data_IF_858739684528
#
_entry.id   IF_858739684528
#
_cell.length_a   1.000
_cell.length_b   1.000
_cell.length_c   1.000
_cell.angle_alpha   90.00
_cell.angle_beta   90.00
_cell.angle_gamma   90.00
#
_symmetry.space_group_name_H-M   'P 1'
#
loop_
_entity.id
_entity.type
_entity.pdbx_description
1 polymer ?
#
# COMPACT_ATOMS: atom_id res chain seq x y z
N UNK A 1 36.19 -6.75 -0.90
CA UNK A 1 35.28 -5.96 -2.00
C UNK A 1 35.94 -5.08 -3.46
N UNK A 2 36.03 -5.77 -4.42
CA UNK A 2 37.17 -4.85 -5.62
C UNK A 2 36.67 -3.41 -5.67
N UNK A 3 38.04 -3.10 -5.70
CA UNK A 3 38.10 -1.37 -5.99
C UNK A 3 37.55 -0.97 -7.22
N UNK A 4 36.27 -0.31 -7.13
CA UNK A 4 35.40 0.78 -8.02
C UNK A 4 36.08 1.30 -8.90
N UNK A 5 36.09 0.91 -10.02
CA UNK A 5 37.22 1.70 -11.03
C UNK A 5 36.70 3.03 -11.19
N UNK A 6 36.75 4.40 -10.70
CA UNK A 6 35.83 5.53 -10.91
C UNK A 6 36.45 5.79 -11.86
N UNK A 7 37.35 5.57 -12.97
CA UNK A 7 38.00 6.16 -13.94
C UNK A 7 36.85 5.77 -15.00
N UNK A 8 36.51 4.65 -15.63
CA UNK A 8 35.58 3.86 -16.16
C UNK A 8 34.03 4.46 -15.96
N UNK A 9 33.99 4.35 -14.68
CA UNK A 9 32.18 4.73 -14.97
C UNK A 9 32.06 6.02 -14.05
N UNK A 10 32.99 7.24 -14.44
CA UNK A 10 32.53 8.55 -13.57
C UNK A 10 31.29 9.25 -14.76
N UNK A 11 31.10 9.06 -15.72
CA UNK A 11 30.22 9.71 -16.36
C UNK A 11 28.66 9.05 -16.03
N UNK A 12 28.53 7.94 -15.42
CA UNK A 12 27.71 7.31 -15.21
C UNK A 12 27.08 7.33 -13.70
N UNK A 13 28.19 7.62 -12.88
CA UNK A 13 28.35 8.04 -11.35
C UNK A 13 27.34 9.79 -11.22
N UNK A 14 28.15 10.51 -12.40
CA UNK A 14 28.01 12.11 -12.61
C UNK A 14 26.23 11.75 -12.26
N UNK A 15 26.07 11.31 -13.59
CA UNK A 15 24.68 11.08 -13.69
C UNK A 15 23.27 10.82 -12.70
N UNK A 16 23.86 9.62 -11.95
CA UNK A 16 23.44 9.00 -11.00
C UNK A 16 23.28 10.42 -9.59
N UNK A 17 24.28 10.68 -9.25
CA UNK A 17 24.20 11.97 -8.15
C UNK A 17 23.67 13.01 -8.93
N UNK A 18 23.64 13.80 -9.71
CA UNK A 18 22.58 14.36 -10.43
C UNK A 18 21.43 14.22 -9.73
N UNK A 19 21.11 12.88 -10.36
CA UNK A 19 19.42 12.90 -10.16
C UNK A 19 18.45 12.42 -9.19
N UNK A 20 19.93 12.17 -7.92
CA UNK A 20 19.48 11.53 -6.92
C UNK A 20 21.44 12.02 -5.57
N UNK A 21 20.75 13.53 -5.77
CA UNK A 21 21.91 14.22 -5.13
C UNK A 21 22.23 13.94 -3.43
N UNK A 22 21.52 13.04 -3.21
CA UNK A 22 21.71 12.63 -1.57
C UNK A 22 20.79 12.08 -0.81
N UNK A 23 21.37 11.59 0.46
CA UNK A 23 19.93 10.88 1.55
C UNK A 23 20.24 12.49 2.54
N UNK A 24 18.96 12.11 3.12
CA UNK A 24 18.64 12.88 4.17
C UNK A 24 17.80 11.68 5.33
N UNK A 25 18.63 11.67 6.43
CA UNK A 25 17.76 10.71 7.19
C UNK A 25 17.52 12.02 8.58
N UNK A 26 16.20 11.78 9.00
CA UNK A 26 15.76 12.77 10.40
C UNK A 26 14.78 12.39 11.06
N UNK A 27 14.81 12.71 12.25
CA UNK A 27 14.43 12.25 13.20
C UNK A 27 13.58 13.41 13.63
N UNK A 28 12.25 12.97 13.71
CA UNK A 28 11.07 14.17 14.00
C UNK A 28 10.16 14.32 15.05
N UNK A 29 10.39 13.13 15.78
CA UNK A 29 10.25 12.99 17.64
C UNK A 29 11.36 11.59 18.15
N UNK A 30 11.79 12.30 19.20
CA UNK A 30 12.40 10.94 20.41
C UNK A 30 11.74 11.36 21.47
N UNK A 31 11.42 10.96 22.18
CA UNK A 31 10.58 10.58 23.67
C UNK A 31 10.92 9.69 24.00
N UNK A 32 10.20 9.60 25.21
CA UNK A 32 9.80 7.80 26.41
C UNK A 32 8.96 7.37 25.36
N UNK A 33 8.02 7.75 24.70
CA UNK A 33 6.43 7.45 24.58
C UNK A 33 5.95 7.22 22.94
N UNK A 34 7.20 7.62 21.89
CA UNK A 34 7.23 7.87 20.92
C UNK A 34 8.36 8.27 20.24
N UNK A 35 9.07 7.42 18.94
CA UNK A 35 9.96 7.21 18.10
C UNK A 35 9.00 7.82 16.94
N UNK A 36 9.91 8.97 16.17
CA UNK A 36 9.57 9.19 14.53
C UNK A 36 10.61 9.48 13.65
N UNK A 37 10.72 8.69 12.86
CA UNK A 37 12.19 8.87 12.05
C UNK A 37 11.65 9.41 10.44
N UNK A 38 12.58 9.56 9.65
CA UNK A 38 12.18 9.59 8.30
C UNK A 38 13.02 9.77 7.44
N UNK A 39 13.61 9.24 6.31
CA UNK A 39 14.56 8.92 5.47
C UNK A 39 13.82 9.41 3.96
N UNK A 40 14.92 10.97 3.70
CA UNK A 40 14.38 11.11 2.17
C UNK A 40 15.58 10.77 0.80
N UNK A 41 15.06 9.80 0.32
CA UNK A 41 15.40 10.02 -1.30
C UNK A 41 15.62 11.19 -1.88
N UNK A 42 16.64 12.03 -1.87
CA UNK A 42 16.81 13.38 -2.70
C UNK A 42 16.65 13.38 -4.21
N UNK A 43 15.88 14.27 -4.67
CA UNK A 43 16.16 13.72 -6.24
C UNK A 43 16.23 14.93 -6.88
N UNK A 44 16.46 14.97 -7.81
CA UNK A 44 16.49 16.26 -9.08
C UNK A 44 15.26 16.60 -8.70
N UNK A 45 14.84 17.92 -9.07
CA UNK A 45 13.49 18.65 -9.18
C UNK A 45 12.16 17.83 -10.28
N UNK A 46 12.32 17.30 -11.43
CA UNK A 46 12.19 17.05 -12.12
C UNK A 46 11.01 15.60 -11.83
N UNK A 47 12.35 14.50 -11.12
CA UNK A 47 11.88 13.46 -10.72
C UNK A 47 10.87 13.91 -9.24
N UNK A 48 11.61 14.85 -8.39
CA UNK A 48 10.68 15.28 -7.44
C UNK A 48 8.77 15.81 -7.81
N UNK A 49 9.35 16.61 -8.80
CA UNK A 49 7.95 16.88 -9.51
C UNK A 49 6.94 15.72 -9.57
N UNK A 50 7.80 14.75 -10.39
CA UNK A 50 6.60 13.31 -11.00
C UNK A 50 6.06 12.58 -9.69
N UNK A 51 7.48 12.20 -9.18
CA UNK A 51 6.71 11.57 -8.03
C UNK A 51 5.34 12.02 -7.35
N UNK A 52 5.78 13.36 -6.77
CA UNK A 52 4.52 13.91 -6.82
C UNK A 52 3.09 13.54 -7.03
N UNK A 53 3.13 13.62 -8.22
CA UNK A 53 2.23 12.98 -8.79
C UNK A 53 1.71 11.73 -9.37
N UNK A 54 2.21 10.54 -8.43
CA UNK A 54 2.19 9.18 -8.22
C UNK A 54 1.15 8.89 -7.59
N UNK A 55 0.73 9.73 -6.14
CA UNK A 55 0.46 9.45 -5.34
C UNK A 55 -1.39 9.98 -5.58
N UNK A 56 -2.17 9.13 -5.06
CA UNK A 56 -3.39 9.04 -5.32
C UNK A 56 -4.36 9.25 -4.03
N UNK A 57 -5.92 9.55 -4.04
CA UNK A 57 -6.35 9.76 -3.06
C UNK A 57 -7.23 8.40 -2.39
N UNK A 58 -6.93 7.92 -1.44
CA UNK A 58 -7.62 6.81 -1.21
C UNK A 58 -8.66 7.29 0.01
N UNK A 59 -10.05 6.98 0.14
CA UNK A 59 -10.38 6.94 1.67
C UNK A 59 -9.89 6.16 2.55
N UNK A 60 -9.85 7.49 4.08
CA UNK A 60 -9.41 6.84 5.09
C UNK A 60 -7.72 6.25 4.94
N UNK A 61 -7.13 6.35 3.67
CA UNK A 61 -5.27 6.32 3.57
C UNK A 61 -4.68 7.07 4.41
N UNK A 62 -4.00 6.70 5.89
CA UNK A 62 -3.07 7.71 6.51
C UNK A 62 -4.19 7.84 7.78
N UNK A 63 -4.89 6.46 8.00
CA UNK A 63 -5.93 6.48 9.58
C UNK A 63 -5.36 5.44 10.18
N UNK A 64 -5.05 5.81 11.41
CA UNK A 64 -4.64 3.95 12.43
C UNK A 64 -6.26 4.30 13.23
N UNK A 65 -7.21 3.62 12.44
CA UNK A 65 -8.39 3.34 13.18
C UNK A 65 -8.95 2.05 13.40
N UNK A 66 -7.60 1.26 13.37
CA UNK A 66 -7.84 -0.73 13.63
C UNK A 66 -7.31 -1.30 14.37
N UNK A 67 -7.20 -2.56 13.97
CA UNK A 67 -6.00 -3.62 14.75
C UNK A 67 -4.66 -3.02 13.49
N UNK A 68 -4.99 -3.15 12.67
CA UNK A 68 -3.93 -2.95 11.88
C UNK A 68 -4.31 -2.54 10.07
N UNK A 69 -3.85 -1.73 9.40
CA UNK A 69 -4.27 -0.78 8.09
C UNK A 69 -3.12 -1.28 7.44
N UNK A 70 -3.10 -1.57 5.98
CA UNK A 70 -1.98 -1.33 5.10
C UNK A 70 -2.75 -0.87 3.58
N UNK A 71 -2.41 0.48 3.08
CA UNK A 71 -3.17 0.63 1.88
C UNK A 71 -1.94 1.42 0.73
N UNK A 72 -2.41 1.52 -0.36
CA UNK A 72 -1.59 1.70 -1.44
C UNK A 72 -2.63 2.82 -2.24
N UNK A 73 -1.65 3.96 -2.50
CA UNK A 73 -2.68 5.04 -2.82
C UNK A 73 -1.99 5.68 -4.38
N UNK A 74 -1.99 4.90 -5.83
CA UNK A 74 -1.10 5.58 -7.07
C UNK A 74 -1.81 5.44 -8.25
N UNK A 75 -1.71 6.83 -8.53
CA UNK A 75 -2.08 7.26 -10.32
C UNK A 75 -1.43 6.45 -11.30
N UNK A 76 -1.98 4.96 -11.40
CA UNK A 76 -1.12 4.47 -12.41
C UNK A 76 -1.20 4.86 -13.47
N UNK A 77 -1.78 5.52 -14.03
CA UNK A 77 -2.00 6.02 -15.66
C UNK A 77 -0.34 6.83 -15.57
N UNK A 78 -0.42 7.84 -14.93
CA UNK A 78 1.04 8.99 -14.51
C UNK A 78 1.78 8.07 -14.46
N UNK A 79 1.89 6.79 -13.43
CA UNK A 79 2.82 6.77 -13.25
C UNK A 79 3.18 5.45 -14.65
N UNK A 80 2.58 5.05 -14.77
CA UNK A 80 2.94 4.48 -16.10
C UNK A 80 3.65 5.42 -17.27
N UNK A 81 2.97 6.50 -17.32
CA UNK A 81 3.99 7.09 -18.47
C UNK A 81 5.01 7.30 -18.18
N UNK A 82 5.29 7.96 -17.01
CA UNK A 82 6.28 8.60 -16.41
C UNK A 82 7.43 7.05 -16.49
N UNK A 83 7.31 6.03 -16.01
CA UNK A 83 8.29 5.01 -15.98
C UNK A 83 8.38 4.68 -17.17
N UNK A 84 7.70 4.70 -18.53
CA UNK A 84 7.86 4.41 -19.65
C UNK A 84 9.09 5.73 -20.37
N UNK A 85 9.04 6.62 -19.86
CA UNK A 85 9.60 7.79 -20.44
C UNK A 85 10.84 7.49 -19.85
N UNK A 86 11.26 7.28 -18.70
CA UNK A 86 12.19 6.70 -17.76
C UNK A 86 12.99 5.58 -18.37
N UNK A 87 12.59 4.38 -18.75
CA UNK A 87 12.58 3.37 -19.46
C UNK A 87 13.27 3.92 -21.01
N UNK A 88 12.95 5.16 -21.35
CA UNK A 88 13.39 4.93 -22.68
C UNK A 88 14.48 6.35 -22.64
N UNK A 89 14.48 6.98 -21.23
CA UNK A 89 15.78 7.55 -20.91
C UNK A 89 17.09 7.09 -20.75
N UNK A 90 17.17 5.98 -20.30
CA UNK A 90 17.76 4.71 -20.04
C UNK A 90 18.23 4.25 -21.12
N UNK A 91 17.10 3.67 -22.10
CA UNK A 91 17.74 2.93 -23.21
C UNK A 91 18.62 4.06 -24.09
N UNK A 92 17.78 5.28 -24.29
CA UNK A 92 18.60 6.23 -24.89
C UNK A 92 20.10 6.14 -24.73
N UNK A 93 20.31 6.42 -23.28
CA UNK A 93 21.88 6.32 -22.71
C UNK A 93 21.79 5.91 -21.52
N UNK A 94 22.04 4.15 -22.25
CA UNK A 94 22.49 2.99 -21.26
C UNK A 94 23.35 3.31 -20.33
N UNK A 95 23.59 3.01 -19.27
CA UNK A 95 24.83 2.84 -18.41
C UNK A 95 25.93 1.68 -18.85
N UNK A 96 26.97 2.53 -19.54
CA UNK A 96 28.32 1.93 -19.81
C UNK A 96 28.97 0.93 -19.11
N UNK A 97 29.22 1.18 -17.82
CA UNK A 97 29.67 0.74 -16.51
C UNK A 97 29.21 -0.72 -15.65
N UNK A 98 30.43 -1.59 -16.01
CA UNK A 98 29.76 -3.18 -15.39
C UNK A 98 29.21 -2.95 -14.44
N UNK A 99 29.61 -2.43 -13.65
CA UNK A 99 29.07 -2.33 -11.93
C UNK A 99 27.11 -1.86 -12.15
N UNK A 100 27.30 -1.28 -13.16
CA UNK A 100 25.97 -0.34 -13.57
C UNK A 100 25.04 -0.68 -14.34
N UNK A 101 25.43 -2.08 -15.01
CA UNK A 101 24.33 -2.64 -16.04
C UNK A 101 23.33 -3.14 -15.47
N UNK A 102 22.90 -3.43 -14.42
CA UNK A 102 21.92 -4.27 -13.63
C UNK A 102 20.67 -3.21 -13.96
N UNK A 103 21.18 -1.96 -13.55
CA UNK A 103 19.76 -0.31 -13.78
C UNK A 103 19.55 -1.17 -15.45
N UNK A 104 20.45 -0.77 -16.51
CA UNK A 104 19.50 -1.16 -17.83
C UNK A 104 18.93 -2.43 -17.63
N UNK A 105 18.95 -3.61 -17.15
CA UNK A 105 18.33 -4.91 -17.25
C UNK A 105 17.14 -4.30 -16.16
N UNK A 106 16.89 -3.88 -15.07
CA UNK A 106 16.03 -3.20 -14.44
C UNK A 106 14.88 -2.45 -15.18
N UNK A 107 15.60 -1.70 -15.98
CA UNK A 107 14.69 -0.98 -16.92
C UNK A 107 13.65 -1.71 -18.24
N UNK A 108 14.39 -2.60 -18.52
CA UNK A 108 13.88 -3.71 -19.55
C UNK A 108 12.59 -4.37 -18.61
N UNK A 109 13.37 -5.15 -17.50
CA UNK A 109 12.38 -5.73 -16.53
C UNK A 109 10.77 -4.52 -16.55
N UNK A 110 11.27 -3.67 -15.97
CA UNK A 110 10.10 -2.84 -16.14
C UNK A 110 9.09 -2.59 -16.68
N UNK A 111 9.87 -2.27 -18.20
CA UNK A 111 8.96 -1.83 -19.42
C UNK A 111 8.20 -3.15 -20.16
N UNK A 112 8.34 -4.37 -19.82
CA UNK A 112 8.02 -5.73 -19.41
C UNK A 112 7.11 -6.02 -18.73
N UNK A 113 7.32 -5.70 -17.63
CA UNK A 113 5.65 -5.66 -16.69
C UNK A 113 4.71 -4.71 -16.90
N UNK A 114 5.35 -3.42 -17.45
CA UNK A 114 4.23 -2.36 -17.87
C UNK A 114 3.40 -2.94 -19.32
N UNK A 115 3.89 -3.44 -19.86
CA UNK A 115 3.15 -4.17 -21.52
C UNK A 115 2.02 -5.70 -20.90
N UNK A 116 1.92 -5.64 -19.24
CA UNK A 116 1.12 -6.50 -18.92
C UNK A 116 -0.02 -6.57 -19.23
N UNK A 117 -1.36 -7.31 -20.25
CA UNK A 117 -2.86 -6.82 -20.39
C UNK A 117 -3.32 -6.48 -19.14
N UNK A 118 -3.13 -7.26 -18.08
CA UNK A 118 -3.96 -6.62 -16.72
C UNK A 118 -3.54 -5.61 -15.86
N UNK A 119 -2.99 -5.31 -15.97
CA UNK A 119 -2.06 -4.18 -15.64
C UNK A 119 -2.84 -2.75 -16.13
N UNK A 120 -2.66 -2.65 -17.75
CA UNK A 120 -3.23 -1.88 -18.85
C UNK A 120 -4.54 -1.65 -18.90
N UNK A 121 -5.15 -2.62 -18.77
CA UNK A 121 -6.87 -2.73 -18.37
C UNK A 121 -7.37 -2.12 -16.84
N UNK A 122 -6.79 -2.72 -15.75
CA UNK A 122 -7.30 -2.53 -14.46
C UNK A 122 -6.47 -0.76 -14.04
N UNK A 123 -5.76 -0.36 -14.87
CA UNK A 123 -5.21 1.31 -14.33
C UNK A 123 -5.95 2.24 -14.22
N UNK A 124 -6.83 2.07 -15.24
CA UNK A 124 -7.98 3.06 -15.55
C UNK A 124 -8.97 3.06 -14.43
N UNK A 125 -9.27 2.20 -13.60
CA UNK A 125 -10.03 1.60 -12.81
C UNK A 125 -9.64 1.50 -11.46
N UNK A 126 -8.58 1.51 -11.31
CA UNK A 126 -7.99 1.40 -10.09
C UNK A 126 -6.59 2.27 -9.73
N UNK A 127 -7.11 3.33 -8.67
CA UNK A 127 -6.15 4.45 -7.99
C UNK A 127 -5.52 4.23 -6.45
N UNK A 128 -6.15 3.24 -5.82
CA UNK A 128 -5.87 3.04 -4.60
C UNK A 128 -6.61 1.65 -3.88
N UNK A 129 -5.83 1.28 -2.88
CA UNK A 129 -6.70 0.33 -1.79
C UNK A 129 -6.75 0.71 -0.57
N UNK A 130 -7.12 0.44 0.34
CA UNK A 130 -6.86 0.18 1.99
C UNK A 130 -7.65 -1.06 2.27
N UNK A 131 -6.72 -2.04 2.80
CA UNK A 131 -7.37 -2.93 3.97
C UNK A 131 -6.95 -2.56 5.00
N UNK A 132 -8.26 -2.53 5.83
CA UNK A 132 -8.21 -2.60 7.16
C UNK A 132 -8.67 -3.94 8.34
N UNK A 133 -8.30 -3.79 9.17
CA UNK A 133 -8.21 -5.20 10.20
C UNK A 133 -9.25 -5.02 11.50
N UNK A 134 -9.90 -5.73 11.84
CA UNK A 134 -10.44 -4.73 12.86
C UNK A 134 -10.59 -5.74 14.15
N UNK A 135 -10.61 -7.01 13.51
CA UNK A 135 -10.03 -7.82 14.85
C UNK A 135 -9.35 -9.50 13.27
N UNK A 136 -9.13 -10.29 14.29
CA UNK A 136 -8.29 -11.50 14.19
C UNK A 136 -8.52 -12.69 14.99
N UNK A 137 -8.96 -13.44 15.02
CA UNK A 137 -8.65 -14.74 15.93
C UNK A 137 -9.03 -15.63 15.20
N UNK A 138 -8.54 -16.84 15.89
CA UNK A 138 -8.30 -18.22 15.49
C UNK A 138 -9.85 -19.61 15.92
N UNK A 139 -10.76 -18.91 15.08
CA UNK A 139 -11.63 -20.32 15.45
C UNK A 139 -11.92 -21.98 14.88
N UNK A 140 -11.64 -22.88 15.47
CA UNK A 140 -11.75 -24.31 14.93
C UNK A 140 -10.00 -24.72 13.94
N UNK A 141 -9.10 -24.09 14.34
CA UNK A 141 -7.87 -23.82 13.59
C UNK A 141 -8.31 -23.15 12.50
N UNK A 142 -8.68 -22.61 12.28
CA UNK A 142 -8.85 -21.81 10.89
C UNK A 142 -8.77 -19.80 10.83
N UNK A 143 -7.69 -19.19 10.53
CA UNK A 143 -8.24 -17.80 10.40
C UNK A 143 -9.54 -17.59 10.30
N UNK A 144 -10.29 -16.19 11.22
CA UNK A 144 -11.47 -15.24 11.17
C UNK A 144 -10.77 -14.33 11.91
N UNK A 145 -12.31 -12.97 11.56
CA UNK A 145 -11.61 -12.03 11.81
C UNK A 145 -12.82 -11.04 10.53
N UNK A 146 -12.54 -9.75 11.03
CA UNK A 146 -13.68 -8.36 11.02
C UNK A 146 -12.99 -7.98 9.88
N UNK A 147 -12.68 -6.70 8.70
CA UNK A 147 -12.23 -5.59 8.41
C UNK A 147 -13.20 -5.34 7.12
N UNK A 148 -12.06 -4.27 6.48
CA UNK A 148 -12.53 -3.59 5.45
C UNK A 148 -11.88 -3.13 4.49
N UNK A 149 -12.27 -3.76 2.93
CA UNK A 149 -11.66 -3.31 2.11
C UNK A 149 -12.11 -2.15 0.56
N UNK A 150 -11.26 -1.10 1.15
CA UNK A 150 -11.64 0.09 0.28
C UNK A 150 -10.60 0.56 -1.21
N UNK A 151 -11.38 0.29 -2.25
CA UNK A 151 -11.07 0.66 -3.36
C UNK A 151 -11.02 1.78 -4.00
N UNK A 152 -10.51 2.56 -4.16
CA UNK A 152 -10.36 3.62 -5.16
C UNK A 152 -10.14 3.76 -6.60
N UNK A 153 -11.08 4.77 -6.98
CA UNK A 153 -11.36 4.70 -8.36
C UNK A 153 -11.44 6.30 -9.23
N UNK A 154 -11.37 6.55 -10.18
CA UNK A 154 -11.78 7.62 -10.96
C UNK A 154 -13.37 7.43 -11.82
N UNK A 155 -13.23 5.72 -11.30
CA UNK A 155 -14.17 5.47 -12.45
C UNK A 155 -15.27 4.15 -11.96
N UNK A 156 -16.01 4.99 -10.79
CA UNK A 156 -17.08 3.56 -9.98
C UNK A 156 -17.47 2.55 -10.54
N UNK A 157 -18.20 3.03 -12.06
CA UNK A 157 -18.89 1.99 -12.75
C UNK A 157 -17.94 1.14 -13.30
N UNK A 158 -16.77 1.54 -13.53
CA UNK A 158 -15.61 0.51 -14.45
C UNK A 158 -15.33 -0.55 -13.02
N UNK A 159 -15.06 0.01 -12.19
CA UNK A 159 -15.01 -0.47 -10.50
C UNK A 159 -15.27 -1.83 -10.61
N UNK A 160 -16.92 -1.31 -10.53
CA UNK A 160 -17.70 -2.36 -10.24
C UNK A 160 -18.24 -3.50 -11.15
N UNK A 161 -18.43 -2.74 -12.34
CA UNK A 161 -18.11 -4.20 -13.46
C UNK A 161 -16.74 -5.06 -13.70
N UNK A 162 -15.66 -4.40 -12.84
CA UNK A 162 -14.12 -5.25 -12.84
C UNK A 162 -14.64 -6.34 -11.49
N UNK A 163 -14.93 -5.52 -9.98
CA UNK A 163 -15.26 -6.41 -9.21
C UNK A 163 -16.47 -7.67 -9.26
N UNK A 164 -17.51 -7.06 -10.54
CA UNK A 164 -18.54 -7.96 -10.32
C UNK A 164 -17.71 -10.01 -11.52
N UNK A 165 -16.83 -9.00 -12.16
CA UNK A 165 -15.99 -10.11 -13.28
C UNK A 165 -15.23 -11.15 -12.52
N UNK A 166 -14.67 -10.42 -10.99
CA UNK A 166 -14.18 -11.76 -10.13
C UNK A 166 -15.48 -12.13 -8.89
N UNK A 167 -15.95 -11.37 -8.56
CA UNK A 167 -17.01 -11.98 -7.64
C UNK A 167 -18.73 -11.53 -7.80
N UNK A 168 -19.06 -12.28 -8.74
CA UNK A 168 -20.57 -12.19 -9.58
C UNK A 168 -21.75 -11.47 -8.67
N UNK A 169 -21.44 -12.46 -7.39
CA UNK A 169 -22.17 -11.61 -5.99
C UNK A 169 -22.34 -9.99 -6.06
N UNK A 170 -21.38 -9.36 -6.20
CA UNK A 170 -21.33 -8.09 -5.97
C UNK A 170 -22.20 -7.36 -7.23
N UNK A 171 -22.20 -7.93 -8.25
CA UNK A 171 -23.25 -7.31 -9.31
C UNK A 171 -24.80 -7.21 -8.69
N UNK A 172 -24.94 -8.62 -8.44
CA UNK A 172 -26.30 -9.12 -7.73
C UNK A 172 -26.87 -7.92 -6.78
N UNK A 173 -26.18 -7.09 -6.11
CA UNK A 173 -26.18 -6.23 -5.14
C UNK A 173 -27.12 -5.31 -5.68
N UNK A 174 -26.98 -4.66 -7.04
CA UNK A 174 -27.13 -3.77 -7.64
C UNK A 174 -26.39 -2.07 -7.01
N UNK A 175 -25.44 -2.37 -6.59
CA UNK A 175 -25.04 -1.09 -5.62
C UNK A 175 -25.21 0.05 -6.79
N UNK A 176 -25.27 1.51 -6.05
CA UNK A 176 -25.31 2.56 -6.61
C UNK A 176 -24.45 3.49 -6.24
N UNK A 177 -24.08 4.49 -6.92
CA UNK A 177 -23.09 5.58 -6.27
C UNK A 177 -23.75 6.82 -5.35
N UNK A 178 -24.95 6.24 -4.72
CA UNK A 178 -25.09 6.73 -3.69
C UNK A 178 -24.63 6.55 -1.95
N UNK A 179 -23.50 5.55 -2.08
CA UNK A 179 -23.24 5.21 -1.18
C UNK A 179 -24.19 4.64 -0.03
N UNK A 180 -25.13 3.81 -0.66
CA UNK A 180 -26.31 3.06 0.42
C UNK A 180 -25.57 1.87 0.55
N UNK A 181 -25.55 1.02 1.74
CA UNK A 181 -24.76 -0.08 2.23
C UNK A 181 -25.70 -1.38 1.80
N UNK A 182 -25.47 -2.05 0.95
CA UNK A 182 -26.18 -3.36 0.58
C UNK A 182 -25.44 -4.70 1.09
N UNK A 183 -26.17 -5.85 1.92
CA UNK A 183 -25.92 -6.83 2.16
C UNK A 183 -25.83 -8.05 1.29
N UNK A 184 -24.61 -9.11 0.91
CA UNK A 184 -24.92 -10.15 0.62
C UNK A 184 -25.87 -10.86 1.41
N UNK A 185 -26.96 -11.75 0.71
CA UNK A 185 -27.44 -13.02 1.08
C UNK A 185 -26.72 -14.05 1.63
N UNK A 186 -26.95 -14.39 2.87
CA UNK A 186 -26.06 -15.97 3.66
C UNK A 186 -26.05 -16.75 2.42
N UNK A 187 -26.90 -16.96 1.76
CA UNK A 187 -27.17 -18.05 0.66
C UNK A 187 -26.29 -18.18 -0.63
N UNK A 188 -25.95 -16.75 -0.77
CA UNK A 188 -24.70 -16.19 -2.02
C UNK A 188 -23.46 -16.38 -1.47
N UNK A 189 -22.91 -16.69 0.20
CA UNK A 189 -21.65 -17.00 0.35
C UNK A 189 -21.28 -18.22 0.58
N UNK A 190 -20.02 -18.75 0.69
CA UNK A 190 -19.81 -20.30 0.47
C UNK A 190 -19.95 -20.45 2.26
N UNK A 191 -20.52 -21.76 2.53
CA UNK A 191 -19.96 -22.12 4.25
C UNK A 191 -18.84 -21.75 4.98
N UNK A 192 -19.17 -20.97 6.16
CA UNK A 192 -17.95 -20.47 6.69
C UNK A 192 -17.61 -19.13 6.75
N UNK A 193 -17.84 -18.62 5.26
CA UNK A 193 -17.57 -17.30 4.96
C UNK A 193 -18.05 -16.07 5.91
N UNK A 194 -17.63 -15.16 6.54
CA UNK A 194 -18.33 -14.10 7.51
C UNK A 194 -19.46 -13.57 6.30
N UNK A 195 -20.64 -12.61 6.84
CA UNK A 195 -20.97 -11.42 6.23
C UNK A 195 -20.40 -10.51 5.64
N UNK A 196 -21.04 -10.48 4.19
CA UNK A 196 -20.16 -9.26 3.47
C UNK A 196 -21.52 -8.27 3.10
N UNK A 197 -20.62 -7.62 3.22
CA UNK A 197 -21.54 -5.75 2.88
C UNK A 197 -20.62 -4.78 1.78
N UNK A 198 -21.26 -4.26 1.01
CA UNK A 198 -20.74 -3.38 0.22
C UNK A 198 -21.48 -1.86 -0.30
N UNK A 199 -21.02 -1.38 -0.28
CA UNK A 199 -21.11 0.33 -0.66
C UNK A 199 -20.09 1.14 -1.76
N UNK A 200 -20.93 1.95 -2.19
CA UNK A 200 -20.25 2.42 -3.77
C UNK A 200 -20.41 3.97 -3.76
N UNK A 201 -19.65 4.81 -3.79
CA UNK A 201 -19.59 6.28 -3.76
C UNK A 201 -19.32 6.19 -5.40
N UNK A 202 -19.06 7.61 -5.84
CA UNK A 202 -18.06 8.29 -7.14
C UNK A 202 -17.16 8.10 -7.94
N UNK A 203 -16.25 7.42 -6.58
CA UNK A 203 -14.82 7.24 -5.95
C UNK A 203 -14.33 6.30 -5.59
N UNK A 204 -14.94 5.56 -4.93
CA UNK A 204 -14.54 4.40 -4.42
C UNK A 204 -15.96 2.99 -4.26
N UNK A 205 -15.54 1.92 -3.99
CA UNK A 205 -16.19 0.70 -3.75
C UNK A 205 -15.71 0.48 -2.22
N UNK A 206 -16.20 0.06 -1.01
CA UNK A 206 -16.21 0.05 -0.01
C UNK A 206 -16.53 -1.63 0.52
N UNK A 207 -15.84 -2.66 0.65
CA UNK A 207 -16.72 -4.27 0.88
C UNK A 207 -16.18 -4.46 2.62
N UNK A 208 -17.05 -4.70 3.22
CA UNK A 208 -16.67 -5.14 4.97
C UNK A 208 -17.00 -6.49 4.67
N UNK A 209 -16.48 -7.58 5.55
CA UNK A 209 -16.25 -8.80 6.01
C UNK A 209 -16.68 -9.11 7.49
N UNK A 210 -17.42 -9.61 7.52
CA UNK A 210 -17.94 -9.69 9.18
C UNK A 210 -18.58 -8.50 10.00
N UNK A 211 -18.62 -7.42 8.81
CA UNK A 211 -19.55 -6.13 9.87
C UNK A 211 -21.02 -6.15 9.01
N UNK A 212 -21.64 -6.05 9.97
CA UNK A 212 -22.93 -5.69 9.60
C UNK A 212 -23.29 -4.11 10.13
N UNK A 213 -22.95 -3.71 10.44
CA UNK A 213 -23.21 -2.21 10.88
C UNK A 213 -23.06 -1.24 9.91
N UNK A 214 -24.26 -0.78 8.87
CA UNK A 214 -23.95 -0.34 8.05
C UNK A 214 -23.40 1.28 7.82
N UNK A 215 -23.41 1.80 9.44
CA UNK A 215 -22.53 3.40 9.37
C UNK A 215 -21.20 2.90 9.65
N UNK A 216 -20.93 1.58 9.91
CA UNK A 216 -19.16 1.79 9.44
C UNK A 216 -18.51 1.83 8.20
N UNK A 217 -19.81 0.83 7.23
CA UNK A 217 -19.29 0.69 5.87
C UNK A 217 -19.33 2.20 5.16
N UNK A 218 -20.46 3.16 5.61
CA UNK A 218 -20.50 4.53 5.36
C UNK A 218 -19.63 5.24 5.48
N UNK A 219 -19.28 5.54 6.87
CA UNK A 219 -17.78 5.91 7.48
C UNK A 219 -16.70 5.62 6.80
N UNK A 220 -16.00 4.10 6.42
CA UNK A 220 -14.95 4.14 5.97
C UNK A 220 -15.11 4.07 4.28
N UNK A 221 -15.91 3.94 3.75
CA UNK A 221 -16.08 4.74 2.56
C UNK A 221 -16.08 6.53 2.14
N UNK A 222 -16.73 6.85 3.13
CA UNK A 222 -16.59 8.46 3.50
C UNK A 222 -14.96 8.90 4.13
N UNK A 223 -14.80 8.16 4.72
CA UNK A 223 -13.19 8.57 5.02
C UNK A 223 -12.62 9.84 4.64
N UNK A 224 -11.87 10.61 5.48
CA UNK A 224 -11.47 11.93 4.44
C UNK A 224 -10.23 10.97 3.72
N UNK A 225 -9.65 11.56 2.83
CA UNK A 225 -8.02 11.51 2.31
C UNK A 225 -6.83 11.98 3.18
N UNK A 226 -5.85 11.71 3.75
CA UNK A 226 -5.11 12.29 4.37
C UNK A 226 -4.68 13.73 3.24
N UNK A 227 -4.23 14.71 3.79
CA UNK A 227 -4.56 16.01 3.27
C UNK A 227 -3.05 16.22 2.11
N UNK A 228 -2.46 15.26 3.06
CA UNK A 228 -0.74 14.65 2.22
C UNK A 228 -1.12 13.96 1.76
N UNK A 229 -0.70 13.32 0.21
CA UNK A 229 -1.24 12.47 -0.72
C UNK A 229 -0.19 11.47 -0.68
N UNK A 230 -0.51 10.29 0.27
CA UNK A 230 0.44 9.02 0.65
C UNK A 230 0.56 8.05 -0.63
N UNK A 231 1.59 7.97 -1.19
CA UNK A 231 1.52 6.67 -1.81
C UNK A 231 1.28 5.39 -1.23
N UNK A 232 2.20 4.95 -0.05
CA UNK A 232 1.93 4.02 0.88
C UNK A 232 1.62 4.45 2.19
N UNK A 233 0.65 3.44 3.11
CA UNK A 233 0.71 3.85 4.27
C UNK A 233 0.16 2.15 5.20
N UNK A 234 0.67 2.28 5.95
CA UNK A 234 0.16 0.65 6.99
C UNK A 234 0.49 0.87 8.54
N UNK A 235 0.03 1.33 9.52
CA UNK A 235 0.00 0.75 10.83
C UNK A 235 -0.60 -0.60 11.60
N UNK A 236 0.15 -1.18 12.84
CA UNK A 236 0.26 -1.76 13.18
C UNK A 236 -0.44 -1.59 15.23
N UNK A 237 -1.29 -2.56 15.25
CA UNK A 237 -1.42 -2.01 16.74
C UNK A 237 -0.24 -2.96 17.69
N UNK A 238 -0.45 -3.30 19.02
CA UNK A 238 -0.17 -3.97 20.24
C UNK A 238 -1.07 -5.31 20.16
N UNK A 239 -2.38 -4.87 20.06
CA UNK A 239 -2.99 -6.11 19.60
C UNK A 239 -2.73 -6.58 18.53
N UNK A 240 -2.89 -6.29 17.88
CA UNK A 240 -2.27 -7.36 16.13
C UNK A 240 -1.30 -8.15 16.53
N UNK A 241 -0.02 -7.75 16.98
CA UNK A 241 1.32 -8.91 17.25
C UNK A 241 0.46 -9.89 18.38
N UNK A 242 -0.59 -9.22 19.32
CA UNK A 242 -1.31 -10.45 20.61
C UNK A 242 -1.99 -11.40 19.39
N UNK A 243 -2.95 -11.10 18.70
CA UNK A 243 -4.27 -11.32 18.06
C UNK A 243 -3.08 -12.58 16.82
N UNK A 244 -2.04 -12.26 16.73
CA UNK A 244 -1.14 -12.97 15.80
C UNK A 244 -0.30 -14.29 16.38
N UNK A 245 -0.31 -14.46 17.93
CA UNK A 245 0.54 -15.72 18.91
C UNK A 245 0.21 -16.38 18.48
N UNK A 246 -1.29 -17.02 19.30
CA UNK A 246 -2.78 -18.11 18.65
C UNK A 246 -2.09 -19.08 17.26
N UNK A 247 -1.80 -18.03 15.88
CA UNK A 247 -1.38 -18.22 15.12
C UNK A 247 0.28 -18.65 14.63
N UNK A 248 0.90 -17.95 15.29
CA UNK A 248 2.26 -18.37 15.05
C UNK A 248 2.18 -20.12 15.80
N UNK A 249 1.37 -20.00 17.46
CA UNK A 249 1.67 -21.50 17.68
C UNK A 249 0.92 -22.68 17.14
N UNK A 250 -0.08 -22.24 16.66
CA UNK A 250 -1.31 -23.08 15.68
C UNK A 250 -0.54 -23.48 14.35
N UNK A 251 -0.38 -22.41 13.63
CA UNK A 251 0.24 -22.77 11.87
C UNK A 251 1.54 -22.80 12.10
N UNK A 252 2.29 -23.55 11.93
CA UNK A 252 4.01 -23.82 12.32
C UNK A 252 4.70 -23.51 10.48
N UNK A 253 3.46 -23.28 9.33
CA UNK A 253 4.35 -23.07 8.48
C UNK A 253 5.29 -21.66 8.47
N UNK A 254 5.06 -20.37 9.08
CA UNK A 254 5.55 -18.97 9.11
C UNK A 254 7.30 -19.27 9.73
N UNK A 255 7.37 -20.59 9.87
CA UNK A 255 8.71 -20.26 10.30
C UNK A 255 9.74 -20.15 11.74
N UNK A 256 10.68 -20.44 12.33
CA UNK A 256 11.39 -19.54 13.53
C UNK A 256 11.16 -17.96 13.48
N UNK A 257 10.79 -17.08 12.72
CA UNK A 257 11.41 -15.84 12.42
C UNK A 257 10.35 -15.05 13.01
N UNK A 258 8.71 -15.68 13.08
CA UNK A 258 7.50 -15.03 13.66
C UNK A 258 7.14 -16.00 15.02
N UNK A 259 8.23 -16.19 15.98
CA UNK A 259 7.35 -16.92 16.79
C UNK A 259 6.80 -16.18 17.70
N UNK A 260 5.80 -16.76 18.71
CA UNK A 260 4.64 -16.46 19.85
C UNK A 260 5.72 -15.45 20.96
N UNK A 261 7.49 -15.89 21.15
CA UNK A 261 7.77 -15.16 21.91
C UNK A 261 7.87 -13.50 21.29
N UNK A 262 8.53 -13.61 19.94
CA UNK A 262 8.78 -12.35 19.72
C UNK A 262 7.42 -11.44 19.44
N UNK A 263 6.36 -12.16 18.60
CA UNK A 263 5.02 -11.25 19.15
C UNK A 263 4.67 -10.97 20.28
N UNK A 264 5.10 -11.71 21.81
CA UNK A 264 5.16 -11.08 23.04
C UNK A 264 5.94 -10.08 23.08
N UNK A 265 6.87 -9.81 22.62
CA UNK A 265 8.02 -8.64 23.05
C UNK A 265 7.26 -7.33 21.89
N UNK A 266 6.97 -7.75 20.78
CA UNK A 266 6.28 -6.56 20.26
C UNK A 266 5.10 -6.10 20.72
N UNK A 267 4.25 -6.82 20.93
CA UNK A 267 3.17 -6.39 21.65
C UNK A 267 3.30 -5.88 23.44
N UNK A 268 4.29 -5.91 24.06
CA UNK A 268 4.62 -5.27 25.40
C UNK A 268 5.67 -4.10 25.28
N UNK A 269 6.12 -4.35 23.76
CA UNK A 269 6.90 -2.69 23.74
C UNK A 269 6.17 -1.63 23.26
N UNK A 270 5.49 -2.14 21.45
CA UNK A 270 5.21 -1.04 20.81
C UNK A 270 3.85 -1.50 21.44
N UNK A 271 3.09 0.15 21.03
CA UNK A 271 1.36 0.47 21.36
C UNK A 271 1.06 0.35 19.85
N UNK A 272 1.99 0.92 19.06
CA UNK A 272 1.55 1.28 17.35
C UNK A 272 2.79 1.77 16.57
N UNK A 273 2.48 1.07 15.64
CA UNK A 273 4.07 1.54 14.62
C UNK A 273 2.91 1.77 13.22
N UNK A 274 3.87 3.03 13.10
CA UNK A 274 3.03 3.35 11.13
C UNK A 274 4.22 3.27 10.53
N UNK A 275 4.02 2.86 9.19
CA UNK A 275 5.04 3.57 8.10
C UNK A 275 3.83 4.02 7.11
N UNK A 276 4.74 4.91 6.48
CA UNK A 276 4.18 5.57 4.93
C UNK A 276 5.64 5.78 3.84
N UNK A 277 4.67 6.11 2.82
CA UNK A 277 5.37 6.37 1.64
C UNK A 277 4.96 7.59 1.08
N UNK A 278 5.68 8.93 0.92
CA UNK A 278 4.54 9.97 0.27
C UNK A 278 6.11 10.95 -0.47
N UNK A 279 5.74 11.71 -1.20
CA UNK A 279 6.78 12.56 -1.82
C UNK A 279 6.51 13.78 -1.61
N UNK A 280 7.82 14.53 -1.86
CA UNK A 280 8.00 16.23 -1.33
C UNK A 280 8.67 16.76 -2.20
N UNK A 281 8.86 18.07 -1.99
CA UNK A 281 9.23 19.67 -3.31
C UNK A 281 11.10 18.36 -3.04
N UNK A 282 11.65 17.81 -2.57
CA UNK A 282 12.55 17.12 -2.44
C UNK A 282 13.25 15.77 -3.11
N UNK A 283 12.41 14.99 -2.82
CA UNK A 283 12.29 14.06 -3.26
C UNK A 283 11.47 12.49 -2.67
N UNK A 284 11.49 11.36 -2.08
CA UNK A 284 10.74 10.71 -1.53
C UNK A 284 10.73 10.56 -0.50
N UNK A 285 10.03 10.86 0.23
CA UNK A 285 10.07 10.55 1.63
C UNK A 285 9.28 8.97 2.17
N UNK A 286 10.24 8.28 3.00
CA UNK A 286 10.49 7.19 3.42
C UNK A 286 9.82 7.25 5.00
N UNK A 287 8.52 7.39 5.66
CA UNK A 287 8.52 7.65 7.19
C UNK A 287 8.07 6.58 8.10
N UNK A 288 8.09 6.48 9.21
CA UNK A 288 8.24 5.29 10.36
C UNK A 288 8.06 6.04 11.54
N UNK A 289 6.94 5.31 12.12
CA UNK A 289 6.64 6.53 13.80
C UNK A 289 6.39 5.23 14.37
N UNK A 290 6.61 4.78 16.02
CA UNK A 290 6.51 3.79 17.00
C UNK A 290 5.69 4.82 18.19
N UNK A 291 4.75 4.27 18.68
CA UNK A 291 4.54 4.81 20.02
C UNK A 291 4.71 3.15 21.02
N UNK A 292 5.45 3.83 21.81
CA UNK A 292 5.66 3.08 23.15
C UNK A 292 4.93 2.93 24.47
N UNK A 293 4.79 1.89 25.32
CA UNK A 293 4.15 1.59 26.18
C UNK A 293 4.76 2.14 27.47
#
# INVERSE_FOLDING_TARGET
MPAFDAGECQQDIDRLIKRFPGLTIGMKEYGPDRFQMNTILETDSALAADLKTFAAKVPGLGQADSLASIGLGLNLPVLIQALQRYALEVQQAPFNCDDLQGINGMWVDISDALNNPMLLMSAPAITGLKLRIDSLFVQNYEPSGTGILTLASPNAQGLLSMASSFVPQIAALGLSNNGEVKNLSPDMLPPGMPSVSAALSSDALTVGFGIDTPSVISDALKAPSNSEPLMLYGHLTDHFYSALIPFAEQMSPFGDELSGNELSRYSSLYKNTELWIKADDYGLEIGFAVELK
#
